data_IF_880995870709
#
_entry.id   IF_880995870709
#
_cell.length_a   1.000
_cell.length_b   1.000
_cell.length_c   1.000
_cell.angle_alpha   90.00
_cell.angle_beta   90.00
_cell.angle_gamma   90.00
#
_symmetry.space_group_name_H-M   'P 1'
#
loop_
_entity.id
_entity.type
_entity.pdbx_description
1 polymer ?
#
# COMPACT_ATOMS: atom_id res chain seq x y z
N UNK A 1 -35.29 23.63 58.71
CA UNK A 1 -35.32 22.32 57.76
C UNK A 1 -34.84 23.61 56.57
N UNK A 2 -34.40 23.05 55.77
CA UNK A 2 -34.39 21.56 55.22
C UNK A 2 -32.28 21.37 54.91
N UNK A 3 -31.92 20.58 55.04
CA UNK A 3 -30.55 20.66 54.90
C UNK A 3 -29.80 20.58 53.45
N UNK A 4 -28.74 20.62 52.94
CA UNK A 4 -27.97 20.91 51.62
C UNK A 4 -27.46 19.31 52.01
N UNK A 5 -27.74 18.99 50.64
CA UNK A 5 -27.67 17.36 50.00
C UNK A 5 -26.23 17.70 49.47
N UNK A 6 -25.43 17.00 50.24
CA UNK A 6 -24.03 16.42 49.39
C UNK A 6 -24.41 15.41 48.61
N UNK A 7 -23.16 15.58 46.93
CA UNK A 7 -23.52 14.65 46.46
C UNK A 7 -21.88 13.92 46.44
N UNK A 8 -21.98 12.88 47.06
CA UNK A 8 -20.95 11.63 47.16
C UNK A 8 -20.80 11.41 45.84
N UNK A 9 -18.64 11.53 45.46
CA UNK A 9 -18.51 11.09 44.12
C UNK A 9 -18.60 9.61 44.41
N UNK A 10 -19.37 8.97 43.52
CA UNK A 10 -19.77 6.99 43.42
C UNK A 10 -18.57 6.74 41.92
N UNK A 11 -17.63 6.46 42.78
CA UNK A 11 -16.08 5.72 41.97
C UNK A 11 -16.70 4.39 41.39
N UNK A 12 -16.60 4.63 39.82
CA UNK A 12 -17.23 3.42 39.11
C UNK A 12 -16.23 2.19 38.68
N UNK A 13 -15.74 1.75 39.34
CA UNK A 13 -14.99 1.03 38.53
C UNK A 13 -15.64 0.03 37.64
N UNK A 14 -15.67 0.74 36.10
CA UNK A 14 -15.92 -0.40 35.10
C UNK A 14 -14.63 -1.65 34.88
N UNK A 15 -15.23 -2.70 35.50
CA UNK A 15 -14.14 -3.79 35.02
C UNK A 15 -14.05 -3.65 33.24
N UNK A 16 -12.89 -3.55 32.82
CA UNK A 16 -12.84 -3.74 31.35
C UNK A 16 -11.83 -5.22 30.85
N UNK A 17 -13.28 -5.83 30.83
CA UNK A 17 -12.61 -7.50 30.48
C UNK A 17 -11.72 -7.40 29.22
N UNK A 18 -11.02 -7.33 29.65
CA UNK A 18 -9.61 -7.79 28.54
C UNK A 18 -9.82 -9.40 27.97
N UNK A 19 -10.22 -9.12 26.85
CA UNK A 19 -10.00 -10.09 25.48
C UNK A 19 -9.12 -10.72 25.28
N UNK A 20 -8.23 -11.01 25.60
CA UNK A 20 -6.87 -11.32 25.40
C UNK A 20 -7.03 -12.58 24.25
N UNK A 21 -7.39 -11.83 23.25
CA UNK A 21 -7.10 -13.44 22.25
C UNK A 21 -5.77 -13.91 22.30
N UNK A 22 -6.31 -15.13 22.76
CA UNK A 22 -5.24 -16.25 22.78
C UNK A 22 -4.95 -17.05 21.54
N UNK A 23 -3.70 -17.12 20.68
CA UNK A 23 -3.52 -18.04 19.33
C UNK A 23 -3.66 -19.26 20.00
N UNK A 24 -4.34 -20.00 18.67
CA UNK A 24 -4.65 -21.35 19.13
C UNK A 24 -3.68 -21.76 18.40
N UNK A 25 -3.02 -23.12 18.99
CA UNK A 25 -1.77 -23.73 18.25
C UNK A 25 -2.02 -24.68 17.01
N UNK A 26 -3.47 -24.10 16.39
CA UNK A 26 -3.35 -24.67 15.17
C UNK A 26 -3.40 -23.79 14.16
N UNK A 27 -2.56 -22.44 14.04
CA UNK A 27 -1.83 -21.59 13.02
C UNK A 27 -1.41 -22.33 12.31
N UNK A 28 0.02 -22.66 12.98
CA UNK A 28 1.60 -22.69 12.70
C UNK A 28 1.19 -23.91 11.41
N UNK A 29 0.64 -24.52 11.30
CA UNK A 29 0.69 -26.05 10.50
C UNK A 29 0.15 -25.46 9.34
N UNK A 30 -0.10 -24.47 8.54
CA UNK A 30 -0.85 -24.04 7.32
C UNK A 30 -0.03 -23.36 6.74
N UNK A 31 1.45 -23.28 7.11
CA UNK A 31 2.54 -22.40 6.29
C UNK A 31 3.63 -23.26 5.89
N UNK A 32 3.71 -24.81 6.53
CA UNK A 32 4.64 -25.53 6.60
C UNK A 32 5.31 -26.44 5.15
N UNK A 33 4.75 -26.13 3.85
CA UNK A 33 4.68 -26.45 2.71
C UNK A 33 4.44 -25.41 2.10
N UNK A 34 5.78 -24.83 1.31
CA UNK A 34 6.18 -24.06 0.19
C UNK A 34 7.68 -23.59 0.03
N UNK A 35 8.67 -24.27 0.47
CA UNK A 35 10.25 -23.86 0.14
C UNK A 35 10.10 -22.73 -1.30
N UNK A 36 9.86 -21.41 -0.99
CA UNK A 36 9.36 -20.79 -1.86
C UNK A 36 10.93 -20.54 -3.07
N UNK A 37 10.57 -20.85 -3.93
CA UNK A 37 11.49 -20.58 -5.31
C UNK A 37 11.90 -19.14 -5.15
N UNK A 38 12.89 -19.04 -5.20
CA UNK A 38 13.77 -17.62 -4.77
C UNK A 38 12.39 -16.82 -6.05
N UNK A 39 12.15 -16.21 -4.96
CA UNK A 39 10.75 -15.32 -5.74
C UNK A 39 10.88 -14.63 -7.11
N UNK A 40 10.88 -15.36 -8.46
CA UNK A 40 10.92 -14.54 -9.09
C UNK A 40 10.19 -12.96 -8.94
N UNK A 41 10.79 -12.12 -9.49
CA UNK A 41 10.38 -10.28 -9.58
C UNK A 41 8.50 -10.63 -9.81
N UNK A 42 7.91 -10.08 -9.50
CA UNK A 42 6.36 -10.53 -9.86
C UNK A 42 6.03 -8.91 -10.68
N UNK A 43 6.34 -9.52 -12.01
CA UNK A 43 6.01 -8.28 -13.05
C UNK A 43 5.32 -8.21 -13.46
N UNK A 44 4.15 -7.23 -13.85
CA UNK A 44 2.47 -6.96 -14.47
C UNK A 44 3.10 -6.08 -15.83
N UNK A 45 2.68 -6.71 -17.25
CA UNK A 45 2.58 -6.18 -17.94
C UNK A 45 1.15 -5.20 -18.58
N UNK A 46 1.31 -4.30 -18.96
CA UNK A 46 0.36 -3.08 -18.98
C UNK A 46 0.32 -2.39 -20.44
N UNK A 47 -0.75 -2.67 -21.36
CA UNK A 47 -0.47 -2.18 -23.02
C UNK A 47 -1.20 -0.75 -22.64
N UNK A 48 -0.81 0.19 -23.17
CA UNK A 48 -1.54 1.53 -23.20
C UNK A 48 -1.39 1.61 -24.85
N UNK A 49 -2.50 2.63 -25.07
CA UNK A 49 -3.27 3.35 -26.50
C UNK A 49 -2.25 4.87 -26.43
N UNK A 50 -2.20 5.59 -25.63
CA UNK A 50 -1.92 6.77 -25.73
C UNK A 50 -0.68 6.88 -24.54
N UNK A 51 0.23 8.03 -25.69
CA UNK A 51 1.65 7.88 -24.71
C UNK A 51 1.55 8.82 -23.82
N UNK A 52 0.66 10.15 -23.69
CA UNK A 52 -0.01 10.96 -22.73
C UNK A 52 -0.81 9.94 -21.67
N UNK A 53 -1.66 9.04 -21.78
CA UNK A 53 -2.34 8.30 -20.56
C UNK A 53 -0.71 7.56 -19.78
N UNK A 54 0.09 7.33 -20.39
CA UNK A 54 1.72 6.48 -19.77
C UNK A 54 2.35 7.47 -18.87
N UNK A 55 2.36 8.94 -19.28
CA UNK A 55 2.96 10.08 -18.75
C UNK A 55 2.00 10.44 -17.46
N UNK A 56 0.90 10.52 -18.01
CA UNK A 56 0.07 10.65 -16.61
C UNK A 56 0.46 9.65 -15.69
N UNK A 57 0.22 8.66 -15.64
CA UNK A 57 -0.09 7.31 -15.21
C UNK A 57 1.38 7.57 -14.64
N UNK A 58 2.13 8.06 -14.88
CA UNK A 58 3.75 7.59 -13.97
C UNK A 58 3.59 8.98 -13.12
N UNK A 59 3.40 10.16 -13.19
CA UNK A 59 3.21 11.49 -12.47
C UNK A 59 2.46 10.90 -11.56
N UNK A 60 1.13 10.14 -11.61
CA UNK A 60 0.48 10.01 -10.27
C UNK A 60 1.33 8.73 -9.48
N UNK A 61 2.02 7.76 -10.59
CA UNK A 61 2.56 7.21 -9.30
C UNK A 61 3.78 7.64 -8.51
N UNK A 62 4.35 8.61 -9.29
CA UNK A 62 5.57 9.27 -8.24
C UNK A 62 4.96 9.82 -7.21
N UNK A 63 3.58 10.60 -7.44
CA UNK A 63 2.96 11.47 -6.32
C UNK A 63 2.39 9.94 -4.99
N UNK A 64 1.79 8.73 -5.48
CA UNK A 64 1.36 8.32 -4.38
C UNK A 64 2.66 7.48 -3.96
N UNK A 65 3.78 7.46 -4.66
CA UNK A 65 4.63 6.93 -3.77
C UNK A 65 5.62 7.80 -2.95
N UNK A 66 5.25 8.76 -3.32
CA UNK A 66 6.00 10.10 -2.50
C UNK A 66 4.85 10.13 -0.98
N UNK A 67 3.98 10.28 -1.42
CA UNK A 67 3.06 10.00 -0.25
C UNK A 67 2.83 9.21 1.03
N UNK A 68 3.24 7.78 0.34
CA UNK A 68 3.50 6.84 1.13
C UNK A 68 4.90 6.77 2.05
N UNK A 69 5.83 7.26 1.10
CA UNK A 69 6.84 7.58 2.00
C UNK A 69 6.91 8.46 3.06
N UNK A 70 5.62 9.52 2.98
CA UNK A 70 5.54 10.61 4.12
C UNK A 70 5.26 10.13 5.21
N UNK A 71 5.83 10.07 6.36
CA UNK A 71 5.56 9.14 7.80
C UNK A 71 4.13 10.25 7.87
N UNK A 72 3.72 11.91 7.49
CA UNK A 72 2.40 12.97 8.00
C UNK A 72 1.64 12.17 6.90
N UNK A 73 1.78 11.50 5.55
CA UNK A 73 0.22 11.10 4.55
C UNK A 73 -0.65 10.56 5.39
N UNK A 74 -1.39 10.66 5.74
CA UNK A 74 -2.84 10.32 6.29
C UNK A 74 -3.95 9.98 4.99
N UNK A 75 -3.58 10.13 3.59
CA UNK A 75 -4.66 9.81 2.72
C UNK A 75 -5.37 8.99 2.82
N UNK A 76 -6.19 8.02 2.57
CA UNK A 76 -6.27 6.46 1.98
C UNK A 76 -5.80 6.42 0.84
N UNK A 77 -5.52 6.97 -0.33
CA UNK A 77 -4.64 6.47 -1.45
C UNK A 77 -3.03 6.30 -0.51
N UNK A 78 -2.62 7.00 -0.20
CA UNK A 78 -1.16 7.33 0.61
C UNK A 78 -0.97 5.95 1.13
N UNK A 79 -2.36 5.78 2.46
CA UNK A 79 -2.35 4.09 3.50
C UNK A 79 -2.12 2.99 2.16
N UNK A 80 -3.47 2.79 1.21
CA UNK A 80 -3.26 1.89 0.01
C UNK A 80 -2.23 1.77 -0.73
N UNK A 81 -1.19 2.71 -0.74
CA UNK A 81 -0.40 2.96 -1.71
C UNK A 81 0.78 2.33 -0.95
N UNK A 82 1.13 2.62 -0.10
CA UNK A 82 1.73 2.42 1.72
C UNK A 82 1.57 0.56 1.72
N UNK A 83 0.47 0.40 2.10
CA UNK A 83 -0.19 -1.31 2.07
C UNK A 83 0.29 -1.89 0.88
N UNK A 84 0.25 -1.81 -0.20
CA UNK A 84 0.80 -2.58 -1.96
C UNK A 84 2.02 -2.39 -2.02
N UNK A 85 3.27 -1.25 -1.15
CA UNK A 85 4.27 -1.35 -1.21
C UNK A 85 5.03 -2.59 -0.38
N UNK A 86 4.08 -2.38 1.01
CA UNK A 86 4.78 -3.65 2.03
C UNK A 86 4.39 -5.55 1.53
N UNK A 87 3.14 -4.87 0.63
CA UNK A 87 2.86 -6.62 0.38
C UNK A 87 3.70 -7.25 -0.69
N UNK A 88 4.34 -5.88 -1.42
CA UNK A 88 5.58 -6.27 -2.77
C UNK A 88 7.15 -6.13 -2.55
N UNK A 89 6.67 -6.42 -0.76
CA UNK A 89 7.90 -6.28 -0.17
C UNK A 89 9.17 -5.11 -1.14
N UNK A 90 8.77 -4.30 -1.29
CA UNK A 90 9.39 -2.82 -1.98
C UNK A 90 9.59 -2.09 -1.01
N UNK A 91 8.95 -1.46 -0.03
CA UNK A 91 8.77 -0.39 1.05
C UNK A 91 9.79 -0.62 1.29
N UNK A 92 10.56 -1.41 2.19
CA UNK A 92 12.22 -0.85 2.80
C UNK A 92 13.07 -0.29 1.89
N UNK A 93 13.15 -0.96 0.26
CA UNK A 93 13.66 -0.45 -0.62
C UNK A 93 13.69 1.08 -0.99
N UNK A 94 12.24 1.26 -0.60
CA UNK A 94 11.93 3.04 -1.55
C UNK A 94 12.32 3.92 -0.43
N UNK A 95 12.56 3.63 0.60
CA UNK A 95 13.47 5.22 1.92
C UNK A 95 14.24 5.34 1.68
N UNK A 96 15.17 4.83 0.78
CA UNK A 96 16.62 5.26 0.08
C UNK A 96 16.77 5.58 -1.09
N UNK A 97 15.13 5.95 -1.69
CA UNK A 97 15.09 6.11 -3.26
C UNK A 97 14.81 7.60 -3.28
N UNK A 98 15.42 8.24 -4.19
CA UNK A 98 14.82 9.43 -4.73
C UNK A 98 13.60 9.46 -5.87
N UNK A 99 12.54 9.63 -5.83
CA UNK A 99 10.95 9.08 -6.24
C UNK A 99 11.22 10.59 -7.66
N UNK A 100 12.12 11.42 -7.09
CA UNK A 100 11.88 12.53 -7.88
C UNK A 100 12.95 13.25 -8.82
N UNK A 101 14.10 12.04 -9.36
CA UNK A 101 14.95 11.42 -9.81
C UNK A 101 14.76 11.69 -11.13
N UNK A 102 15.01 12.12 -12.53
CA UNK A 102 14.66 12.33 -13.78
C UNK A 102 14.85 11.12 -14.34
N UNK A 103 15.92 10.33 -13.71
CA UNK A 103 16.08 9.15 -14.33
C UNK A 103 15.38 7.55 -13.68
N UNK A 104 14.61 8.42 -12.60
CA UNK A 104 14.09 7.14 -11.55
C UNK A 104 12.56 7.01 -12.09
N UNK A 105 12.89 5.32 -12.82
CA UNK A 105 11.50 4.89 -13.52
C UNK A 105 11.00 3.97 -12.31
N UNK A 106 9.71 4.75 -12.45
CA UNK A 106 8.62 4.37 -11.02
C UNK A 106 8.24 2.98 -11.16
N UNK A 107 8.11 2.33 -12.85
CA UNK A 107 7.22 1.36 -12.96
C UNK A 107 8.28 0.07 -12.98
N UNK A 108 9.36 0.77 -13.47
CA UNK A 108 10.60 -0.89 -13.41
C UNK A 108 10.57 -1.12 -12.14
N UNK A 109 10.57 -0.13 -10.91
CA UNK A 109 10.82 -0.27 -9.63
C UNK A 109 9.63 -1.07 -8.79
N UNK A 110 8.10 -0.59 -9.36
CA UNK A 110 7.64 -1.30 -8.96
C UNK A 110 7.12 -2.76 -10.07
N UNK A 111 7.72 -2.86 -10.62
CA UNK A 111 7.88 -4.62 -11.96
C UNK A 111 6.45 -4.18 -12.76
N UNK A 112 6.75 -2.75 -13.30
CA UNK A 112 5.60 -3.46 -14.42
C UNK A 112 6.23 -2.53 -15.69
N UNK A 113 5.82 -3.92 -16.63
CA UNK A 113 6.31 -3.40 -18.43
C UNK A 113 4.86 -2.36 -18.94
N UNK A 114 5.59 -2.07 -19.75
CA UNK A 114 4.72 -1.00 -20.32
C UNK A 114 4.59 -2.11 -22.02
N UNK A 115 4.07 -1.95 -22.71
CA UNK A 115 3.11 -1.95 -24.10
C UNK A 115 2.80 -1.27 -24.74
N UNK A 116 3.25 -0.95 -25.64
CA UNK A 116 2.38 0.20 -26.65
C UNK A 116 1.37 -0.89 -27.73
N UNK A 117 0.12 -0.44 -27.10
CA UNK A 117 -0.85 -1.66 -27.88
C UNK A 117 -0.98 -1.53 -29.35
N UNK A 118 -0.83 -2.55 -30.29
CA UNK A 118 -0.31 -2.09 -31.85
C UNK A 118 -1.70 -2.61 -32.33
N UNK A 119 -2.57 -2.81 -32.29
CA UNK A 119 -3.64 -2.87 -32.80
C UNK A 119 -4.44 -1.50 -33.40
N UNK A 120 -3.93 -0.30 -33.23
CA UNK A 120 -4.14 0.78 -33.96
C UNK A 120 -3.16 1.32 -34.76
N UNK A 121 -2.29 0.68 -34.75
CA UNK A 121 -1.16 1.68 -36.10
C UNK A 121 -1.09 1.34 -37.25
N UNK A 122 -2.41 0.04 -37.60
CA UNK A 122 -2.80 -0.02 -39.03
C UNK A 122 -3.74 0.65 -39.62
N UNK A 123 -4.45 1.19 -38.83
CA UNK A 123 -6.19 1.74 -39.09
C UNK A 123 -5.74 3.45 -39.48
N UNK A 124 -4.38 4.08 -40.13
CA UNK A 124 -4.35 5.44 -39.99
C UNK A 124 -3.99 5.82 -41.23
N UNK A 125 -4.38 4.67 -42.37
CA UNK A 125 -3.88 5.08 -43.83
C UNK A 125 -4.97 4.43 -44.57
N UNK A 126 -5.68 5.62 -45.06
CA UNK A 126 -6.57 5.54 -46.51
C UNK A 126 -6.37 7.07 -47.01
#
# INVERSE_FOLDING_TARGET
MVPIMQISASSSTATNATKVWSPTANHERRYQGLAAPKAAAHRVRLCYRDEAYRQRSEARAKCLMADASSPTSSSTSALIAKKALKYRKVYDRMTGVDVNDPNFDVFEFLGVDWCKNPSMESSGRV
#
